data_IF_356019740702
#
_entry.id   IF_356019740702
#
_cell.length_a   1.000
_cell.length_b   1.000
_cell.length_c   1.000
_cell.angle_alpha   90.00
_cell.angle_beta   90.00
_cell.angle_gamma   90.00
#
_symmetry.space_group_name_H-M   'P 1'
#
loop_
_entity.id
_entity.type
_entity.pdbx_description
1 polymer ?
#
# COMPACT_ATOMS: atom_id res chain seq x y z
N UNK A 1 28.74 -33.30 17.57
CA UNK A 1 27.17 -33.28 17.44
C UNK A 1 26.71 -32.03 17.45
N UNK A 2 26.19 -31.65 16.01
CA UNK A 2 25.99 -30.12 15.17
C UNK A 2 24.48 -30.34 15.72
N UNK A 3 24.01 -29.49 16.63
CA UNK A 3 22.84 -28.72 16.80
C UNK A 3 23.19 -27.57 16.35
N UNK A 4 22.70 -27.63 15.18
CA UNK A 4 22.73 -26.13 14.21
C UNK A 4 21.18 -25.70 14.75
N UNK A 5 21.52 -24.54 15.29
CA UNK A 5 20.69 -23.48 15.86
C UNK A 5 20.43 -22.74 14.94
N UNK A 6 18.81 -23.55 14.69
CA UNK A 6 18.07 -23.07 13.90
C UNK A 6 17.95 -22.07 13.75
N UNK A 7 18.68 -20.28 12.56
CA UNK A 7 18.13 -19.63 13.11
C UNK A 7 17.01 -18.43 13.01
N UNK A 8 16.17 -18.52 14.06
CA UNK A 8 14.54 -18.63 14.48
C UNK A 8 14.68 -17.13 13.35
N UNK A 9 14.65 -16.64 11.95
CA UNK A 9 13.64 -15.75 11.52
C UNK A 9 12.94 -15.38 12.31
N UNK A 10 12.94 -14.43 13.55
CA UNK A 10 12.22 -13.95 14.75
C UNK A 10 11.89 -12.44 13.47
N UNK A 11 11.27 -12.54 12.61
CA UNK A 11 10.84 -11.43 12.00
C UNK A 11 9.24 -10.80 12.93
N UNK A 12 9.78 -9.45 12.79
CA UNK A 12 8.65 -8.27 14.12
C UNK A 12 7.62 -8.46 12.96
N UNK A 13 6.16 -7.74 12.96
CA UNK A 13 5.10 -8.22 12.68
C UNK A 13 5.16 -6.92 11.46
N UNK A 14 6.06 -5.99 11.07
CA UNK A 14 5.72 -5.05 10.24
C UNK A 14 6.28 -5.70 8.95
N UNK A 15 6.49 -6.74 8.79
CA UNK A 15 6.53 -6.97 7.33
C UNK A 15 5.93 -8.46 6.42
N UNK A 16 4.90 -9.11 7.95
CA UNK A 16 4.05 -9.97 7.58
C UNK A 16 2.96 -9.30 8.08
N UNK A 17 2.29 -8.97 7.86
CA UNK A 17 0.62 -8.03 8.62
C UNK A 17 -0.43 -8.67 7.71
N UNK A 18 -0.16 -8.94 6.38
CA UNK A 18 -1.20 -9.10 5.51
C UNK A 18 -2.17 -10.60 5.89
N UNK A 19 -1.93 -11.58 6.57
CA UNK A 19 -2.62 -12.86 7.16
C UNK A 19 -3.01 -12.36 7.95
N UNK A 20 -3.02 -11.11 8.48
CA UNK A 20 -3.23 -11.19 10.00
C UNK A 20 -4.84 -10.07 9.20
N UNK A 21 -4.32 -9.03 8.30
CA UNK A 21 -5.29 -8.17 7.53
C UNK A 21 -6.04 -8.84 6.78
N UNK A 22 -5.93 -10.13 6.18
CA UNK A 22 -7.25 -11.06 5.88
C UNK A 22 -7.84 -11.82 6.85
N UNK A 23 -7.58 -12.17 7.60
CA UNK A 23 -8.30 -12.79 9.01
C UNK A 23 -9.16 -11.46 9.72
N UNK A 24 -8.73 -10.21 9.60
CA UNK A 24 -9.34 -9.42 10.40
C UNK A 24 -10.81 -8.99 8.67
N UNK A 25 -10.31 -8.81 7.54
CA UNK A 25 -11.36 -9.10 6.39
C UNK A 25 -11.79 -9.95 6.24
N UNK A 26 -12.03 -11.48 6.71
CA UNK A 26 -12.72 -12.41 6.59
C UNK A 26 -13.65 -12.16 7.88
N UNK A 27 -13.25 -11.63 9.08
CA UNK A 27 -14.57 -11.14 10.06
C UNK A 27 -15.47 -10.46 9.53
N UNK A 28 -14.88 -9.06 9.09
CA UNK A 28 -15.59 -8.49 8.65
C UNK A 28 -16.91 -9.01 7.50
N UNK A 29 -15.63 -9.73 6.58
CA UNK A 29 -16.83 -10.19 5.09
C UNK A 29 -18.03 -11.01 6.04
N UNK A 30 -17.72 -11.68 6.38
CA UNK A 30 -18.75 -12.56 7.07
C UNK A 30 -20.08 -12.16 7.87
N UNK A 31 -20.03 -10.81 8.36
CA UNK A 31 -20.73 -10.21 9.49
C UNK A 31 -21.09 -9.01 8.03
N UNK A 32 -20.68 -8.65 6.71
CA UNK A 32 -21.37 -8.16 5.67
C UNK A 32 -22.44 -8.93 5.30
N UNK A 33 -21.75 -10.13 4.84
CA UNK A 33 -22.55 -11.47 4.76
C UNK A 33 -24.27 -11.48 5.31
N UNK A 34 -23.69 -11.79 6.31
CA UNK A 34 -25.07 -12.09 7.46
C UNK A 34 -26.11 -10.56 7.56
N UNK A 35 -25.80 -9.83 7.44
CA UNK A 35 -26.24 -8.40 7.65
C UNK A 35 -26.60 -7.72 6.74
N UNK A 36 -26.10 -7.56 5.79
CA UNK A 36 -26.21 -7.05 4.59
C UNK A 36 -26.31 -7.92 3.17
N UNK A 37 -25.83 -9.04 2.78
CA UNK A 37 -26.57 -10.25 1.52
C UNK A 37 -28.26 -9.67 1.44
N UNK A 38 -28.97 -10.12 0.25
CA UNK A 38 -29.96 -9.54 -0.64
C UNK A 38 -30.91 -8.56 -0.39
N UNK A 39 -30.21 -7.63 0.19
CA UNK A 39 -30.77 -6.13 -0.19
C UNK A 39 -30.51 -4.96 -0.51
N UNK A 40 -31.14 -3.97 -0.81
CA UNK A 40 -30.15 -2.94 -1.25
C UNK A 40 -30.26 -2.09 -0.18
N UNK A 41 -29.25 -2.07 -0.54
CA UNK A 41 -28.25 -0.84 0.46
C UNK A 41 -28.43 0.61 0.20
N UNK A 42 -29.11 0.92 1.58
CA UNK A 42 -28.95 2.16 1.37
C UNK A 42 -27.48 3.02 2.24
N UNK A 43 -26.91 4.27 1.93
CA UNK A 43 -26.21 5.41 2.66
C UNK A 43 -26.01 4.96 3.70
N UNK A 44 -27.50 4.72 4.39
CA UNK A 44 -27.13 4.43 6.11
C UNK A 44 -26.49 3.43 6.55
N UNK A 45 -26.92 2.21 5.68
CA UNK A 45 -26.39 0.98 6.02
C UNK A 45 -24.98 0.76 5.31
N UNK A 46 -24.25 1.55 4.74
CA UNK A 46 -23.24 1.22 4.34
C UNK A 46 -22.57 2.56 5.75
N UNK A 47 -22.84 3.09 6.33
CA UNK A 47 -22.45 4.22 7.25
C UNK A 47 -22.73 3.03 8.94
N UNK A 48 -23.29 2.71 8.81
CA UNK A 48 -23.47 1.73 9.89
C UNK A 48 -22.47 0.20 10.06
N UNK A 49 -22.76 0.37 8.59
CA UNK A 49 -21.55 -1.05 8.19
C UNK A 49 -19.67 -0.68 8.74
N UNK A 50 -19.50 0.39 7.89
CA UNK A 50 -18.14 1.23 7.98
C UNK A 50 -17.76 1.08 9.91
N UNK A 51 -18.82 1.95 10.33
CA UNK A 51 -18.68 1.95 11.84
C UNK A 51 -18.62 0.90 12.57
N UNK A 52 -19.16 -0.10 12.41
CA UNK A 52 -19.01 -1.36 12.94
C UNK A 52 -17.98 -2.20 12.55
N UNK A 53 -17.43 -1.99 11.90
CA UNK A 53 -16.06 -2.48 11.04
C UNK A 53 -14.96 -1.65 11.88
N UNK A 54 -15.17 -0.24 11.63
CA UNK A 54 -14.38 0.29 12.61
C UNK A 54 -13.82 0.17 14.01
N UNK A 55 -15.13 -0.56 15.02
CA UNK A 55 -14.82 -1.24 16.29
C UNK A 55 -14.12 -2.91 16.14
N UNK A 56 -15.01 -3.73 15.65
CA UNK A 56 -14.52 -5.11 14.86
C UNK A 56 -13.32 -4.69 14.62
N UNK A 57 -12.70 -4.62 14.01
CA UNK A 57 -11.42 -4.27 13.53
C UNK A 57 -10.23 -3.72 14.58
N UNK A 58 -10.69 -2.91 15.63
CA UNK A 58 -10.18 -2.31 16.66
C UNK A 58 -10.07 -3.50 17.33
N UNK A 59 -10.91 -4.21 17.98
CA UNK A 59 -10.78 -5.39 19.21
C UNK A 59 -10.04 -6.82 18.31
N UNK A 60 -10.09 -7.10 16.96
CA UNK A 60 -9.51 -8.15 16.64
C UNK A 60 -8.16 -8.03 16.70
N UNK A 61 -7.42 -6.71 15.95
CA UNK A 61 -6.47 -6.17 15.11
C UNK A 61 -5.24 -5.80 16.94
N UNK A 62 -6.01 -5.35 17.79
CA UNK A 62 -5.47 -4.96 18.75
C UNK A 62 -4.97 -5.94 19.89
N UNK A 63 -5.86 -6.81 19.95
CA UNK A 63 -5.72 -8.26 20.49
C UNK A 63 -4.62 -9.22 20.00
N UNK A 64 -4.76 -9.35 18.46
CA UNK A 64 -3.83 -9.72 18.17
C UNK A 64 -2.11 -9.37 18.17
N UNK A 65 -2.27 -7.84 17.98
CA UNK A 65 -0.71 -7.10 18.10
C UNK A 65 -0.31 -7.15 19.62
N UNK A 66 -1.48 -7.27 20.66
CA UNK A 66 -0.96 -7.66 21.99
C UNK A 66 -0.18 -8.81 22.84
N UNK A 67 -1.67 -9.76 21.81
CA UNK A 67 -0.53 -11.26 21.94
C UNK A 67 0.84 -11.44 21.05
N UNK A 68 1.04 -10.97 19.88
CA UNK A 68 1.97 -11.12 19.29
C UNK A 68 2.96 -10.35 19.75
N UNK A 69 3.42 -9.19 20.22
CA UNK A 69 4.58 -8.47 21.13
C UNK A 69 4.21 -9.45 22.68
N UNK A 70 3.28 -9.69 23.47
CA UNK A 70 3.89 -10.58 24.66
C UNK A 70 4.49 -11.86 24.23
N UNK A 71 3.80 -12.38 23.46
CA UNK A 71 4.64 -13.62 23.04
C UNK A 71 5.93 -13.09 23.10
N UNK A 72 6.65 -12.43 22.26
CA UNK A 72 7.68 -12.51 21.59
C UNK A 72 8.78 -11.57 23.09
N UNK A 73 7.99 -10.48 23.52
CA UNK A 73 8.72 -10.43 24.75
C UNK A 73 9.25 -11.13 25.84
N UNK A 74 8.56 -12.26 26.29
CA UNK A 74 7.96 -13.01 26.74
C UNK A 74 9.90 -14.25 26.22
N UNK A 75 10.23 -14.02 24.91
CA UNK A 75 11.18 -14.48 23.96
C UNK A 75 12.70 -13.68 24.14
N UNK A 76 12.55 -12.87 24.31
CA UNK A 76 13.77 -11.71 24.44
C UNK A 76 13.87 -10.95 22.95
N UNK A 77 13.05 -11.74 22.14
CA UNK A 77 12.77 -11.20 20.57
C UNK A 77 12.40 -10.32 20.45
N UNK A 78 12.57 -8.86 21.14
CA UNK A 78 11.84 -7.35 20.94
C UNK A 78 13.02 -6.92 20.82
N UNK A 79 12.98 -5.48 20.00
CA UNK A 79 14.58 -4.93 19.50
C UNK A 79 14.51 -4.33 21.06
N UNK A 80 15.99 -4.10 21.26
CA UNK A 80 16.51 -3.20 22.33
C UNK A 80 16.37 -1.66 22.21
N UNK A 81 16.23 -0.99 21.07
CA UNK A 81 15.96 0.30 20.47
C UNK A 81 14.43 0.14 19.95
N UNK A 82 14.00 1.21 20.38
CA UNK A 82 12.38 1.51 19.68
C UNK A 82 12.25 2.68 19.82
N UNK A 83 11.60 3.34 19.12
CA UNK A 83 11.44 5.26 18.99
C UNK A 83 10.50 5.03 19.38
N UNK A 84 10.89 6.13 20.63
CA UNK A 84 9.76 6.66 21.98
C UNK A 84 8.91 7.22 21.24
N UNK A 85 7.61 7.63 21.89
CA UNK A 85 6.59 8.53 21.34
C UNK A 85 5.84 8.93 23.22
N UNK A 86 5.79 9.69 23.13
CA UNK A 86 5.38 10.73 24.41
C UNK A 86 3.80 10.64 24.47
N UNK A 87 3.41 10.97 22.99
CA UNK A 87 1.62 10.65 22.49
C UNK A 87 1.39 8.97 22.97
N UNK A 88 2.16 7.90 22.39
CA UNK A 88 2.00 6.50 22.20
C UNK A 88 1.67 6.28 23.92
N UNK A 89 2.69 6.69 25.06
CA UNK A 89 2.50 6.82 26.45
C UNK A 89 1.82 7.03 26.92
N UNK A 90 0.81 8.06 26.76
CA UNK A 90 -0.06 8.43 27.33
C UNK A 90 -1.39 7.60 26.98
N UNK A 91 -1.29 6.41 26.03
CA UNK A 91 -3.20 6.34 25.46
C UNK A 91 -2.46 4.51 26.77
N UNK A 92 -4.11 4.44 26.27
CA UNK A 92 -4.21 2.96 27.70
C UNK A 92 -3.11 1.52 27.16
N UNK A 93 -2.55 1.65 28.73
CA UNK A 93 -1.60 0.21 28.38
C UNK A 93 -2.65 -1.12 27.98
N UNK A 94 -3.54 -1.30 28.84
CA UNK A 94 -4.63 -2.23 29.07
C UNK A 94 -5.45 -2.40 27.48
N UNK A 95 -5.95 -3.45 26.98
CA UNK A 95 -6.37 -3.97 26.06
C UNK A 95 -7.71 -3.59 25.79
N UNK A 96 -8.76 -3.88 26.62
CA UNK A 96 -10.36 -2.97 26.67
C UNK A 96 -10.11 -1.85 26.46
N UNK A 97 -9.49 -0.79 27.20
CA UNK A 97 -9.67 0.63 26.97
C UNK A 97 -8.97 1.13 25.53
N UNK A 98 -7.86 0.57 25.54
CA UNK A 98 -7.28 0.93 24.04
C UNK A 98 -8.25 0.31 23.09
N UNK A 99 -8.71 -0.52 22.47
CA UNK A 99 -9.79 -1.19 21.85
C UNK A 99 -10.74 -0.26 21.45
N UNK A 100 -11.41 0.25 22.53
CA UNK A 100 -12.52 0.65 22.48
C UNK A 100 -12.56 2.24 22.39
N UNK A 101 -10.98 3.34 22.58
CA UNK A 101 -11.15 4.49 22.41
C UNK A 101 -10.26 3.98 20.49
N UNK A 102 -9.53 3.03 20.70
CA UNK A 102 -9.28 3.22 18.80
C UNK A 102 -10.39 2.77 17.80
N UNK A 103 -11.07 1.93 18.53
CA UNK A 103 -12.70 1.37 17.89
C UNK A 103 -13.50 2.96 17.55
N UNK A 104 -13.36 3.72 18.48
CA UNK A 104 -14.56 4.54 19.07
C UNK A 104 -13.96 5.36 17.57
N UNK A 105 -12.47 5.45 17.49
CA UNK A 105 -11.85 6.86 16.92
C UNK A 105 -11.60 6.07 15.06
N UNK A 106 -11.71 4.98 14.79
CA UNK A 106 -11.43 4.21 13.61
C UNK A 106 -13.06 4.15 13.27
N UNK A 107 -13.65 3.99 13.63
CA UNK A 107 -15.58 4.27 13.43
C UNK A 107 -15.90 5.74 13.05
N UNK A 108 -15.47 6.71 13.79
CA UNK A 108 -15.73 7.81 13.22
C UNK A 108 -14.95 8.34 12.08
N UNK A 109 -13.87 8.14 12.04
CA UNK A 109 -12.95 8.39 10.69
C UNK A 109 -13.64 7.76 9.67
N UNK A 110 -14.09 6.22 9.92
CA UNK A 110 -14.47 5.52 8.74
C UNK A 110 -15.96 6.09 8.19
N UNK A 111 -16.74 6.52 9.11
CA UNK A 111 -17.74 7.11 9.29
C UNK A 111 -17.86 8.27 8.04
N UNK A 112 -16.88 9.23 8.49
CA UNK A 112 -16.68 10.35 7.73
C UNK A 112 -15.82 10.47 6.49
N UNK A 113 -15.33 9.15 6.18
CA UNK A 113 -14.52 9.16 5.07
C UNK A 113 -15.23 8.42 3.90
N UNK A 114 -16.01 7.67 4.61
CA UNK A 114 -17.95 6.83 3.71
C UNK A 114 -18.22 7.86 3.49
N UNK A 115 -18.62 8.58 4.54
CA UNK A 115 -19.89 9.69 3.80
C UNK A 115 -18.94 10.36 2.58
N UNK A 116 -18.14 11.13 2.78
CA UNK A 116 -17.32 11.93 1.91
C UNK A 116 -17.34 11.24 1.00
N UNK A 117 -16.96 10.07 0.97
CA UNK A 117 -16.78 9.69 -0.71
C UNK A 117 -18.18 9.08 -1.24
N UNK A 118 -19.70 8.81 -1.01
CA UNK A 118 -20.86 8.62 -1.10
C UNK A 118 -20.98 9.80 -1.53
N UNK A 119 -20.69 11.45 -0.87
CA UNK A 119 -21.15 12.48 -1.61
C UNK A 119 -20.14 13.07 -2.90
N UNK A 120 -19.13 11.95 -2.57
CA UNK A 120 -18.02 12.78 -3.79
C UNK A 120 -18.15 11.92 -5.37
N UNK A 121 -18.40 11.13 -4.72
CA UNK A 121 -19.25 9.89 -5.86
C UNK A 121 -21.09 9.16 -5.85
N UNK A 122 -21.97 10.35 -6.31
CA UNK A 122 -23.03 10.02 -6.52
C UNK A 122 -23.38 8.40 -6.69
N UNK A 123 -23.38 7.29 -6.64
CA UNK A 123 -23.99 5.73 -7.39
C UNK A 123 -25.32 6.15 -7.22
N UNK A 124 -25.96 5.54 -8.42
CA UNK A 124 -27.04 5.20 -8.54
C UNK A 124 -27.65 4.10 -8.16
N UNK A 125 -26.86 3.53 -7.62
CA UNK A 125 -27.23 2.09 -6.97
C UNK A 125 -26.01 0.91 -6.36
N UNK A 126 -26.41 1.29 -5.11
CA UNK A 126 -25.64 0.37 -4.30
C UNK A 126 -25.87 -1.67 -4.02
N UNK A 127 -25.13 -2.05 -4.93
CA UNK A 127 -25.28 -3.87 -5.32
C UNK A 127 -24.62 -4.12 -4.22
N UNK A 128 -24.67 -5.16 -3.53
CA UNK A 128 -24.04 -5.99 -2.73
C UNK A 128 -22.26 -6.66 -3.03
N UNK A 129 -22.41 -6.53 -4.23
CA UNK A 129 -21.25 -6.66 -4.87
C UNK A 129 -20.21 -6.04 -4.73
N UNK A 130 -20.42 -4.85 -4.77
CA UNK A 130 -19.85 -3.15 -5.13
C UNK A 130 -19.42 -2.74 -4.14
N UNK A 131 -20.97 -2.76 -2.67
CA UNK A 131 -20.05 -3.05 -1.33
C UNK A 131 -19.01 -3.66 -0.87
N UNK A 132 -18.96 -4.97 -1.56
CA UNK A 132 -17.99 -6.50 -0.77
C UNK A 132 -16.60 -5.92 -1.18
N UNK A 133 -17.10 -5.55 -2.50
CA UNK A 133 -15.19 -4.55 -3.06
C UNK A 133 -14.69 -3.76 -2.51
N UNK A 134 -15.47 -2.80 -2.00
CA UNK A 134 -15.62 -1.43 -1.02
C UNK A 134 -14.81 -2.38 0.20
N UNK A 135 -15.82 -3.16 0.97
CA UNK A 135 -15.09 -4.07 1.94
C UNK A 135 -14.11 -4.32 2.74
N UNK A 136 -13.80 -5.00 1.36
CA UNK A 136 -12.27 -5.83 1.64
C UNK A 136 -11.26 -4.63 1.57
N UNK A 137 -11.11 -3.71 0.83
CA UNK A 137 -10.60 -2.70 0.64
C UNK A 137 -10.59 -2.39 1.88
N UNK A 138 -11.57 -1.21 2.55
CA UNK A 138 -11.70 -0.15 3.60
C UNK A 138 -10.70 -0.89 4.82
N UNK A 139 -11.29 -2.44 4.70
CA UNK A 139 -11.38 -3.54 6.40
C UNK A 139 -9.52 -4.04 6.27
N UNK A 140 -9.40 -4.48 5.16
CA UNK A 140 -8.12 -4.65 5.24
C UNK A 140 -6.87 -3.43 5.48
N UNK A 141 -7.25 -2.48 4.83
CA UNK A 141 -6.46 -0.84 4.87
C UNK A 141 -6.71 -0.75 6.27
N UNK A 142 -7.58 -0.70 7.32
CA UNK A 142 -7.87 -0.49 8.15
C UNK A 142 -7.34 -1.14 9.27
N UNK A 143 -7.43 -2.89 8.86
CA UNK A 143 -6.66 -3.73 9.94
C UNK A 143 -5.34 -3.58 9.84
N UNK A 144 -4.28 -3.08 8.94
CA UNK A 144 -3.09 -3.41 8.40
C UNK A 144 -2.68 -1.51 9.58
N UNK A 145 -3.27 -0.63 9.31
CA UNK A 145 -3.23 0.67 10.14
C UNK A 145 -3.48 0.46 11.71
N UNK A 146 -4.29 0.03 11.94
CA UNK A 146 -4.65 -0.52 13.55
C UNK A 146 -3.31 -1.70 14.07
N UNK A 147 -3.15 -2.21 13.51
CA UNK A 147 -2.02 -3.18 13.48
C UNK A 147 -0.75 -3.02 13.91
N UNK A 148 -0.27 -1.84 12.81
CA UNK A 148 0.66 -1.22 13.21
C UNK A 148 0.49 0.24 13.95
N UNK A 149 -0.24 0.30 14.67
CA UNK A 149 -0.54 1.39 15.53
C UNK A 149 -0.56 0.44 17.02
N UNK A 150 -1.07 -0.55 17.44
CA UNK A 150 -0.94 -1.55 18.52
C UNK A 150 0.20 -1.83 18.64
N UNK A 151 1.42 -2.70 17.64
CA UNK A 151 2.56 -3.15 17.50
C UNK A 151 3.27 -1.70 18.40
N UNK A 152 3.36 -0.82 17.90
CA UNK A 152 4.47 0.05 18.44
C UNK A 152 3.63 1.12 19.65
N UNK A 153 2.34 1.13 19.69
CA UNK A 153 2.03 0.81 21.50
C UNK A 153 2.46 0.11 22.48
N UNK A 154 2.44 -0.87 22.20
CA UNK A 154 2.63 -2.25 23.38
C UNK A 154 4.00 -2.69 23.28
N UNK A 155 4.62 -1.98 22.17
CA UNK A 155 6.36 -1.80 22.25
C UNK A 155 6.87 -0.54 23.29
N UNK A 156 6.11 0.30 23.33
CA UNK A 156 6.67 1.85 23.91
C UNK A 156 7.14 0.69 25.61
N UNK A 157 8.22 1.84 25.91
CA UNK A 157 9.11 1.30 27.30
C UNK A 157 8.28 1.28 28.77
N UNK A 158 6.79 2.24 28.54
CA UNK A 158 5.85 2.19 29.36
C UNK A 158 4.92 0.98 29.86
N UNK A 159 4.55 0.05 28.80
CA UNK A 159 4.27 -1.50 28.77
C UNK A 159 5.27 -2.46 29.42
N UNK A 160 6.71 -2.22 29.58
CA UNK A 160 7.54 -3.12 30.14
C UNK A 160 7.24 -3.78 31.51
N UNK A 161 7.87 -4.78 31.53
CA UNK A 161 7.42 -5.45 33.08
C UNK A 161 9.05 -5.56 33.99
N UNK A 162 8.67 -5.42 34.81
CA UNK A 162 10.05 -5.82 36.09
C UNK A 162 10.86 -7.38 35.60
N UNK A 163 9.30 -8.34 35.82
CA UNK A 163 10.01 -9.57 35.00
C UNK A 163 10.52 -9.47 33.41
N UNK A 164 10.52 -9.13 32.76
CA UNK A 164 10.55 -8.94 31.20
C UNK A 164 11.68 -9.30 31.15
N UNK A 165 12.49 -10.74 30.39
CA UNK A 165 13.55 -11.12 29.45
C UNK A 165 14.57 -9.26 29.09
N UNK A 166 16.01 -9.45 28.78
CA UNK A 166 16.38 -8.22 28.00
C UNK A 166 16.29 -8.20 26.82
N UNK A 167 15.71 -7.47 26.16
CA UNK A 167 15.33 -7.67 24.18
C UNK A 167 16.62 -7.55 23.64
N UNK A 168 16.71 -8.43 22.52
CA UNK A 168 18.13 -8.68 22.19
C UNK A 168 17.28 -8.72 20.19
N UNK A 169 16.23 -8.18 20.01
CA UNK A 169 16.15 -8.46 18.84
C UNK A 169 16.67 -7.24 17.88
N UNK A 170 17.54 -7.72 16.73
CA UNK A 170 18.27 -6.82 15.80
C UNK A 170 16.86 -5.66 15.29
N UNK A 171 15.76 -5.83 15.16
CA UNK A 171 15.04 -5.28 14.25
C UNK A 171 14.50 -4.21 14.22
N UNK A 172 14.19 -3.25 13.50
CA UNK A 172 13.37 -1.61 13.57
C UNK A 172 12.09 -1.87 13.62
N UNK A 173 11.79 -1.05 14.67
CA UNK A 173 10.46 -0.37 15.06
C UNK A 173 10.19 0.51 13.94
N UNK A 174 9.34 0.76 13.52
CA UNK A 174 9.06 1.97 12.70
C UNK A 174 7.80 2.51 13.47
N UNK A 175 8.12 4.10 13.36
CA UNK A 175 7.17 4.85 14.00
C UNK A 175 5.69 5.02 12.67
N UNK A 176 4.96 4.83 13.26
CA UNK A 176 3.97 4.67 12.13
C UNK A 176 2.78 6.26 12.42
N UNK A 177 3.42 7.26 13.21
CA UNK A 177 2.86 8.05 12.88
C UNK A 177 2.72 9.03 12.41
N UNK A 178 1.80 9.67 11.62
CA UNK A 178 2.02 10.37 10.62
C UNK A 178 3.05 11.66 10.48
N UNK A 179 3.98 11.68 9.91
CA UNK A 179 5.13 12.77 9.87
C UNK A 179 4.84 14.27 9.38
N UNK A 180 5.22 15.04 9.53
CA UNK A 180 4.22 16.50 8.85
C UNK A 180 5.30 16.30 7.12
N UNK A 181 6.39 16.20 6.83
CA UNK A 181 6.52 16.02 5.88
C UNK A 181 6.03 15.18 4.75
N UNK A 182 5.50 14.10 5.47
CA UNK A 182 5.16 13.13 4.62
C UNK A 182 3.37 13.93 3.91
N UNK A 183 2.94 14.76 5.10
CA UNK A 183 1.88 15.74 4.17
C UNK A 183 2.24 16.59 3.21
N UNK A 184 3.35 17.22 3.54
CA UNK A 184 4.11 18.40 2.39
C UNK A 184 4.54 17.36 1.29
N UNK A 185 5.07 15.93 1.59
CA UNK A 185 5.36 15.21 0.36
C UNK A 185 3.94 14.85 -0.73
N UNK A 186 3.28 14.45 0.18
CA UNK A 186 1.66 14.23 -0.11
C UNK A 186 1.02 14.99 -0.94
N UNK A 187 1.44 16.20 -0.41
CA UNK A 187 0.47 17.54 -1.73
C UNK A 187 1.60 17.97 -2.71
N UNK A 188 2.92 18.07 -2.36
CA UNK A 188 3.67 18.22 -3.48
C UNK A 188 3.50 17.27 -4.71
N UNK A 189 3.68 15.84 -4.27
CA UNK A 189 2.78 14.65 -5.44
C UNK A 189 1.64 15.08 -5.76
N UNK A 190 0.76 15.21 -5.25
CA UNK A 190 -0.60 15.69 -5.74
C UNK A 190 -0.51 16.71 -6.67
N UNK A 191 -0.11 18.02 -6.63
CA UNK A 191 0.20 19.04 -7.33
C UNK A 191 1.28 18.85 -8.18
N UNK A 192 1.83 18.35 -8.18
CA UNK A 192 2.85 18.25 -9.14
C UNK A 192 1.98 16.66 -10.19
N UNK A 193 1.48 15.87 -9.66
CA UNK A 193 0.92 15.12 -11.02
C UNK A 193 -0.51 15.76 -11.41
N UNK A 194 -1.27 16.54 -10.42
CA UNK A 194 -2.26 17.67 -11.19
C UNK A 194 -1.82 18.67 -12.46
N UNK A 195 -0.91 19.34 -11.91
CA UNK A 195 -0.45 19.96 -13.00
C UNK A 195 0.28 19.50 -14.32
N UNK A 196 0.93 18.73 -14.13
CA UNK A 196 1.49 17.57 -15.53
C UNK A 196 -0.11 17.52 -16.30
N UNK A 197 -0.75 17.12 -15.80
CA UNK A 197 -1.91 16.38 -16.23
C UNK A 197 -2.78 17.50 -16.91
N UNK A 198 -2.86 18.85 -16.20
CA UNK A 198 -3.47 20.08 -16.82
C UNK A 198 -2.73 19.86 -18.09
N UNK A 199 -1.25 20.13 -18.20
CA UNK A 199 -0.48 20.46 -19.25
C UNK A 199 0.08 19.44 -20.21
N UNK A 200 -0.23 18.26 -20.04
CA UNK A 200 -0.65 16.92 -21.01
C UNK A 200 -2.20 16.93 -21.80
N UNK A 201 -3.17 17.54 -20.73
CA UNK A 201 -4.26 17.61 -21.09
C UNK A 201 -4.63 18.51 -22.22
N UNK A 202 -3.99 19.72 -22.06
CA UNK A 202 -3.91 20.80 -23.10
C UNK A 202 -3.28 19.96 -24.31
N UNK A 203 -2.17 19.71 -24.13
CA UNK A 203 -1.62 19.41 -25.23
C UNK A 203 -2.18 17.89 -26.41
N UNK A 204 -3.01 17.19 -25.55
CA UNK A 204 -3.78 16.04 -26.22
C UNK A 204 -5.46 16.30 -26.21
N UNK A 205 -5.96 17.54 -26.17
CA UNK A 205 -6.97 17.94 -26.47
C UNK A 205 -8.24 18.23 -24.94
N UNK A 206 -7.55 17.22 -23.80
CA UNK A 206 -8.84 16.69 -22.95
C UNK A 206 -8.71 18.05 -21.95
N UNK A 207 -8.17 19.12 -21.90
CA UNK A 207 -8.14 20.69 -21.30
C UNK A 207 -8.13 21.37 -22.61
N UNK A 208 -9.41 22.36 -22.24
CA UNK A 208 -9.75 23.26 -23.27
C UNK A 208 -9.41 24.95 -22.64
N UNK A 209 -8.87 26.02 -23.07
CA UNK A 209 -9.00 27.12 -22.79
C UNK A 209 -10.04 27.95 -23.20
N UNK A 210 -11.26 28.51 -22.25
CA UNK A 210 -12.13 28.91 -22.94
C UNK A 210 -11.97 30.51 -22.39
N UNK A 211 -11.61 31.39 -22.92
CA UNK A 211 -11.23 32.64 -22.70
C UNK A 211 -10.35 32.51 -21.31
N UNK A 212 -10.82 33.18 -20.15
CA UNK A 212 -9.75 33.07 -18.95
C UNK A 212 -10.04 31.75 -18.26
N UNK A 213 -11.08 31.09 -18.61
CA UNK A 213 -11.59 29.62 -17.98
C UNK A 213 -10.60 28.50 -18.55
N UNK A 214 -10.11 27.58 -17.37
CA UNK A 214 -9.60 26.46 -18.05
C UNK A 214 -10.42 25.39 -18.01
N UNK A 215 -11.15 24.78 -18.93
CA UNK A 215 -11.91 23.79 -18.93
C UNK A 215 -11.82 22.20 -18.80
N UNK A 216 -12.34 21.88 -17.61
CA UNK A 216 -11.15 20.29 -17.73
C UNK A 216 -12.71 19.17 -18.51
N UNK A 217 -12.16 18.44 -18.61
CA UNK A 217 -13.43 17.65 -19.57
C UNK A 217 -13.08 16.63 -18.82
N UNK A 218 -14.75 15.87 -18.52
CA UNK A 218 -15.19 14.96 -17.88
C UNK A 218 -14.57 13.59 -18.48
N UNK A 219 -14.48 12.55 -18.14
CA UNK A 219 -13.93 11.27 -18.84
C UNK A 219 -15.36 10.29 -19.02
N UNK A 220 -15.51 10.45 -20.22
CA UNK A 220 -16.83 8.92 -20.12
C UNK A 220 -16.65 7.92 -20.17
N UNK A 221 -17.31 6.32 -19.95
CA UNK A 221 -17.22 5.29 -20.13
C UNK A 221 -16.95 5.12 -20.85
N UNK A 222 -17.48 5.62 -22.22
CA UNK A 222 -16.70 4.82 -24.12
C UNK A 222 -14.89 5.66 -24.16
N UNK A 223 -14.66 6.64 -23.39
CA UNK A 223 -13.61 7.14 -23.75
C UNK A 223 -12.27 6.84 -23.19
N UNK A 224 -12.94 5.36 -21.75
CA UNK A 224 -11.80 5.66 -20.61
C UNK A 224 -10.99 4.89 -21.47
N UNK A 225 -10.96 3.29 -21.84
CA UNK A 225 -9.85 3.21 -22.47
C UNK A 225 -8.81 3.52 -23.80
N UNK A 226 -8.78 4.60 -24.01
CA UNK A 226 -8.26 5.44 -24.71
C UNK A 226 -7.44 6.26 -23.65
N UNK A 227 -7.82 6.65 -23.21
CA UNK A 227 -7.71 7.74 -21.95
C UNK A 227 -6.72 6.56 -20.54
N UNK A 228 -6.68 5.56 -20.63
CA UNK A 228 -6.02 4.36 -19.61
C UNK A 228 -4.82 3.96 -20.69
N UNK A 229 -5.00 3.51 -22.27
CA UNK A 229 -4.11 3.76 -22.78
C UNK A 229 -2.82 4.94 -22.95
N UNK A 230 -3.02 6.11 -22.84
CA UNK A 230 -2.71 7.23 -23.01
C UNK A 230 -2.06 7.37 -21.24
N UNK A 231 -2.44 7.21 -20.88
CA UNK A 231 -2.39 7.40 -19.25
C UNK A 231 -0.85 6.31 -18.98
N UNK A 232 -1.16 4.73 -19.73
CA UNK A 232 -0.12 3.67 -19.14
C UNK A 232 1.53 4.43 -20.29
N UNK A 233 0.93 5.19 -21.33
CA UNK A 233 2.34 5.64 -21.88
C UNK A 233 3.01 6.74 -21.02
N UNK A 234 2.14 7.20 -20.55
CA UNK A 234 2.60 8.77 -19.39
C UNK A 234 3.36 8.15 -18.32
N UNK A 235 2.70 7.30 -17.71
CA UNK A 235 3.38 6.49 -16.84
C UNK A 235 4.42 5.65 -17.08
N UNK A 236 4.69 4.91 -18.13
CA UNK A 236 5.59 4.32 -18.72
C UNK A 236 7.25 4.98 -18.40
N UNK A 237 6.73 6.27 -19.55
CA UNK A 237 8.08 6.96 -19.42
C UNK A 237 8.40 8.26 -18.22
N UNK A 238 7.31 8.54 -17.74
CA UNK A 238 7.76 9.73 -16.52
C UNK A 238 7.90 8.58 -15.30
N UNK A 239 7.50 7.75 -14.86
CA UNK A 239 7.25 7.48 -13.43
C UNK A 239 8.20 5.95 -13.56
N UNK A 240 8.27 5.34 -14.39
CA UNK A 240 8.47 3.79 -14.49
C UNK A 240 9.75 3.73 -14.46
N UNK A 241 10.33 4.46 -15.76
CA UNK A 241 11.66 4.84 -15.70
C UNK A 241 12.69 5.83 -14.69
N UNK A 242 11.80 6.56 -14.37
CA UNK A 242 12.94 7.32 -13.29
C UNK A 242 13.03 6.68 -12.06
N UNK A 243 12.34 5.90 -11.97
CA UNK A 243 12.01 4.84 -10.19
C UNK A 243 12.75 3.44 -10.53
N UNK A 244 12.74 2.76 -12.27
CA UNK A 244 14.00 2.16 -12.54
C UNK A 244 15.58 2.67 -12.05
N UNK A 245 15.18 4.13 -12.85
CA UNK A 245 17.03 4.54 -12.59
C UNK A 245 17.26 5.20 -11.47
N UNK A 246 16.57 5.35 -10.55
CA UNK A 246 16.59 5.21 -9.10
C UNK A 246 17.03 4.24 -8.33
N UNK A 247 16.51 2.96 -8.68
CA UNK A 247 16.59 1.73 -7.67
C UNK A 247 18.52 1.33 -8.12
N UNK A 248 18.27 1.20 -9.51
CA UNK A 248 19.63 0.92 -9.96
C UNK A 248 20.95 2.03 -9.24
N UNK A 249 20.59 3.16 -9.07
CA UNK A 249 21.65 3.84 -8.61
C UNK A 249 22.14 3.35 -7.12
N UNK A 250 20.96 3.26 -6.44
CA UNK A 250 20.71 2.64 -5.12
C UNK A 250 21.86 1.12 -5.32
N UNK A 251 21.31 0.65 -6.14
CA UNK A 251 21.97 -0.70 -6.41
C UNK A 251 23.71 -1.11 -6.63
N UNK A 252 24.01 0.07 -7.12
CA UNK A 252 25.16 0.89 -7.98
C UNK A 252 26.21 0.67 -6.39
N UNK A 253 25.15 1.74 -5.79
CA UNK A 253 26.07 2.01 -4.53
C UNK A 253 25.99 1.15 -3.44
N UNK A 254 25.55 -0.28 -3.47
CA UNK A 254 25.97 -1.13 -2.55
C UNK A 254 24.70 -1.44 -1.58
N UNK A 255 23.58 -0.56 -1.47
CA UNK A 255 22.91 -0.38 -0.59
C UNK A 255 21.66 -1.48 -0.24
N UNK A 256 21.56 -2.29 -1.86
CA UNK A 256 20.75 -3.08 -1.51
C UNK A 256 21.51 -4.50 -1.01
N UNK A 257 20.00 -5.24 -0.55
CA UNK A 257 21.07 -6.33 -0.09
C UNK A 257 21.14 -7.38 -1.06
N UNK A 258 22.01 -8.24 -1.13
CA UNK A 258 22.39 -9.20 -2.48
C UNK A 258 21.70 -10.55 -2.65
N UNK A 259 21.57 -10.74 -3.77
CA UNK A 259 20.78 -12.02 -3.96
C UNK A 259 21.29 -12.80 -2.90
N UNK A 260 20.61 -14.14 -2.51
CA UNK A 260 20.92 -15.20 -2.08
C UNK A 260 21.10 -16.18 -3.43
N UNK A 261 20.13 -16.20 -4.52
CA UNK A 261 20.10 -17.22 -5.93
C UNK A 261 19.61 -15.97 -6.58
N UNK A 262 19.64 -17.09 -8.09
CA UNK A 262 19.66 -16.30 -9.54
C UNK A 262 18.05 -16.28 -9.50
N UNK A 263 16.88 -15.52 -9.91
CA UNK A 263 15.70 -15.69 -9.64
C UNK A 263 15.13 -15.36 -11.26
N UNK A 264 14.22 -15.92 -11.44
CA UNK A 264 13.23 -15.57 -13.11
C UNK A 264 13.82 -14.28 -13.53
N UNK A 265 13.38 -13.26 -12.54
CA UNK A 265 14.04 -11.88 -12.71
C UNK A 265 14.81 -11.01 -13.07
N UNK A 266 16.35 -12.27 -13.42
CA UNK A 266 17.31 -12.57 -13.91
C UNK A 266 17.48 -12.27 -15.19
N UNK A 267 16.65 -12.34 -15.89
CA UNK A 267 16.21 -12.71 -17.55
C UNK A 267 16.15 -11.64 -17.54
N UNK A 268 15.21 -9.88 -16.84
CA UNK A 268 15.41 -9.18 -17.39
C UNK A 268 16.15 -8.42 -17.86
N UNK A 269 16.26 -6.99 -18.58
CA UNK A 269 17.31 -6.62 -19.19
C UNK A 269 17.64 -5.48 -17.94
N UNK A 270 19.17 -5.23 -18.00
CA UNK A 270 19.24 -4.15 -16.75
C UNK A 270 19.28 -3.08 -17.11
N UNK A 271 19.13 -2.57 -18.30
CA UNK A 271 18.81 -1.11 -18.51
C UNK A 271 17.60 -0.81 -18.44
N UNK A 272 17.37 0.33 -17.48
CA UNK A 272 16.12 1.15 -17.11
C UNK A 272 15.31 1.56 -18.79
N UNK A 273 15.76 1.63 -19.62
CA UNK A 273 14.90 2.20 -20.65
C UNK A 273 14.62 0.84 -21.44
N UNK A 274 15.42 -0.52 -21.85
CA UNK A 274 15.12 -1.37 -21.64
C UNK A 274 13.67 -2.17 -21.36
N UNK A 275 14.24 -1.88 -20.06
CA UNK A 275 12.74 -2.62 -19.17
C UNK A 275 11.55 -2.03 -18.77
N UNK A 276 11.85 -0.21 -18.87
CA UNK A 276 10.85 0.83 -19.55
C UNK A 276 9.95 -0.01 -20.65
N UNK A 277 10.79 -0.52 -21.87
CA UNK A 277 10.03 -0.70 -23.07
C UNK A 277 9.74 -1.97 -23.22
N UNK A 278 9.84 -3.05 -22.51
CA UNK A 278 9.26 -4.26 -22.01
C UNK A 278 7.94 -3.78 -21.20
N UNK A 279 7.93 -3.01 -20.37
CA UNK A 279 6.88 -2.90 -19.55
C UNK A 279 5.70 -1.70 -20.11
N UNK A 280 6.13 -1.03 -21.15
CA UNK A 280 5.36 0.01 -22.31
C UNK A 280 3.77 -0.67 -22.24
N UNK A 281 3.74 -1.74 -22.78
CA UNK A 281 2.56 -2.30 -23.75
C UNK A 281 1.86 -2.51 -22.14
N UNK A 282 2.37 -3.80 -21.25
CA UNK A 282 1.54 -4.31 -20.54
C UNK A 282 0.91 -2.85 -19.26
N UNK A 283 1.99 -1.89 -18.85
CA UNK A 283 1.40 -0.70 -18.23
C UNK A 283 0.12 -0.01 -19.16
N UNK A 284 0.32 -0.04 -20.16
CA UNK A 284 -1.21 0.85 -21.24
C UNK A 284 -2.20 -0.29 -20.99
N UNK A 285 -2.01 -1.73 -21.44
CA UNK A 285 -3.01 -2.73 -21.37
C UNK A 285 -3.74 -2.98 -19.81
N UNK A 286 -3.00 -2.75 -18.84
CA UNK A 286 -3.19 -2.48 -17.34
C UNK A 286 -4.28 -1.55 -17.10
N UNK A 287 -3.57 -0.22 -17.72
CA UNK A 287 -3.97 1.33 -16.84
C UNK A 287 -5.29 1.20 -17.78
N UNK A 288 -5.56 0.79 -18.69
CA UNK A 288 -7.12 0.59 -19.83
C UNK A 288 -8.41 0.10 -19.30
N UNK A 289 -7.69 -1.31 -18.73
CA UNK A 289 -8.30 -2.58 -18.57
C UNK A 289 -8.99 -2.27 -16.90
N UNK A 290 -8.07 -1.71 -16.00
CA UNK A 290 -7.69 -1.11 -14.95
C UNK A 290 -9.52 -0.01 -14.51
N UNK A 291 -8.84 1.01 -15.63
CA UNK A 291 -10.18 2.07 -15.80
C UNK A 291 -11.48 1.67 -15.79
N UNK A 292 -11.21 1.05 -17.19
CA UNK A 292 -12.41 0.37 -17.76
C UNK A 292 -13.82 -0.71 -16.82
N UNK A 293 -12.49 -1.21 -16.12
CA UNK A 293 -13.37 -2.19 -15.09
C UNK A 293 -13.64 -1.35 -13.31
N UNK A 294 -13.31 -0.18 -13.10
CA UNK A 294 -13.41 0.77 -12.05
C UNK A 294 -14.88 1.50 -12.97
N UNK A 295 -15.18 1.96 -14.35
CA UNK A 295 -16.15 2.65 -14.61
C UNK A 295 -17.26 1.70 -14.78
N UNK A 296 -17.06 0.81 -15.53
CA UNK A 296 -18.00 -0.55 -15.61
C UNK A 296 -18.79 -0.84 -14.51
N UNK A 297 -17.71 -1.65 -13.50
CA UNK A 297 -18.06 -2.05 -12.19
C UNK A 297 -19.00 -1.42 -11.40
N UNK A 298 -18.46 -0.10 -11.02
CA UNK A 298 -19.11 0.67 -10.16
C UNK A 298 -20.17 1.46 -10.93
N UNK A 299 -20.57 1.21 -12.15
CA UNK A 299 -21.36 2.03 -12.59
C UNK A 299 -21.46 3.44 -13.13
N UNK A 300 -20.16 3.81 -13.48
CA UNK A 300 -19.63 5.64 -13.73
C UNK A 300 -20.26 5.62 -15.40
N UNK A 301 -21.36 6.22 -15.55
CA UNK A 301 -21.76 6.72 -16.93
C UNK A 301 -20.34 7.85 -17.66
N UNK A 302 -19.67 8.93 -16.31
CA UNK A 302 -18.83 9.72 -16.41
C UNK A 302 -18.43 10.05 -15.39
N UNK A 303 -17.37 10.49 -15.43
CA UNK A 303 -16.73 11.10 -14.10
C UNK A 303 -16.18 12.63 -13.99
N UNK A 304 -16.45 13.80 -13.21
CA UNK A 304 -15.44 14.62 -13.67
C UNK A 304 -13.97 14.67 -13.38
N UNK A 305 -13.54 15.67 -13.95
CA UNK A 305 -12.36 15.25 -14.12
C UNK A 305 -11.30 15.35 -12.18
N UNK A 306 -12.14 15.87 -11.28
CA UNK A 306 -11.93 15.37 -9.84
C UNK A 306 -11.55 14.32 -9.60
N UNK A 307 -13.39 13.36 -10.34
CA UNK A 307 -13.25 12.17 -9.66
C UNK A 307 -12.64 10.74 -10.00
N UNK A 308 -11.99 11.06 -11.47
CA UNK A 308 -11.59 10.77 -12.46
C UNK A 308 -9.77 10.41 -11.62
N UNK A 309 -9.35 11.82 -11.51
CA UNK A 309 -8.10 12.22 -11.25
C UNK A 309 -7.89 11.54 -9.23
N UNK A 310 -8.68 11.41 -8.50
CA UNK A 310 -8.15 10.75 -7.53
C UNK A 310 -8.57 8.98 -7.62
N UNK A 311 -8.97 8.48 -8.17
CA UNK A 311 -9.00 6.77 -8.61
C UNK A 311 -7.72 7.11 -9.79
N UNK A 312 -6.80 7.40 -10.54
CA UNK A 312 -6.15 7.96 -11.31
C UNK A 312 -5.07 7.31 -9.96
N UNK A 313 -4.92 8.64 -9.50
CA UNK A 313 -3.76 8.79 -8.26
C UNK A 313 -3.69 7.26 -7.46
N UNK A 314 -4.37 7.09 -7.31
CA UNK A 314 -4.71 5.55 -6.03
C UNK A 314 -3.89 4.49 -7.09
N UNK A 315 -4.22 4.62 -8.89
CA UNK A 315 -3.88 3.44 -9.50
C UNK A 315 -2.17 3.79 -9.85
N UNK A 316 -1.48 4.82 -9.62
CA UNK A 316 -0.42 5.40 -10.59
C UNK A 316 0.29 4.62 -8.76
N UNK A 317 -0.08 5.16 -8.03
CA UNK A 317 0.67 4.84 -6.66
C UNK A 317 0.77 3.63 -6.07
N UNK A 318 -0.53 2.99 -6.48
CA UNK A 318 -0.33 1.30 -6.23
C UNK A 318 0.69 0.59 -7.69
N UNK A 319 0.74 1.27 -8.87
CA UNK A 319 1.11 0.65 -9.53
C UNK A 319 2.80 0.67 -9.41
N UNK A 320 3.43 2.32 -9.22
CA UNK A 320 4.60 2.51 -8.69
C UNK A 320 5.19 1.82 -7.47
N UNK A 321 4.48 1.02 -6.72
CA UNK A 321 5.05 0.69 -5.69
C UNK A 321 5.39 -1.10 -6.38
N UNK A 322 4.48 -1.33 -6.75
CA UNK A 322 4.59 -2.77 -7.77
C UNK A 322 5.80 -2.94 -8.92
N UNK A 323 6.66 -1.72 -8.98
CA UNK A 323 7.38 -1.37 -10.02
C UNK A 323 8.77 -1.06 -9.40
N UNK A 324 8.56 -0.52 -8.39
CA UNK A 324 9.87 -0.48 -7.20
C UNK A 324 9.71 -1.59 -6.71
N UNK A 325 8.96 -2.66 -6.45
CA UNK A 325 9.42 -4.14 -6.04
C UNK A 325 10.20 -4.93 -7.12
N UNK A 326 9.36 -4.82 -7.86
CA UNK A 326 10.11 -6.07 -9.29
C UNK A 326 11.32 -4.96 -9.13
N UNK A 327 11.37 -3.79 -9.74
CA UNK A 327 13.36 -3.03 -9.75
C UNK A 327 13.98 -3.66 -8.79
N UNK A 328 13.81 -3.60 -7.49
CA UNK A 328 14.68 -4.41 -6.40
C UNK A 328 14.83 -5.87 -6.88
N UNK A 329 13.71 -6.21 -6.82
CA UNK A 329 14.03 -8.03 -7.04
C UNK A 329 15.48 -8.08 -8.36
N UNK A 330 14.84 -7.34 -9.39
CA UNK A 330 15.89 -7.35 -10.90
C UNK A 330 17.14 -6.98 -10.64
N UNK A 331 17.37 -5.63 -9.67
CA UNK A 331 18.25 -5.15 -9.82
C UNK A 331 19.42 -5.71 -8.22
N UNK A 332 19.22 -6.46 -7.31
CA UNK A 332 19.49 -7.41 -6.65
C UNK A 332 20.66 -8.41 -7.39
N UNK A 333 19.94 -8.70 -8.49
CA UNK A 333 20.80 -9.39 -9.14
C UNK A 333 21.44 -9.25 -9.90
N UNK A 334 22.06 -8.18 -9.85
CA UNK A 334 23.47 -7.49 -10.30
C UNK A 334 24.66 -8.15 -9.75
N UNK A 335 24.57 -7.67 -8.45
CA UNK A 335 25.46 -8.71 -7.22
C UNK A 335 26.14 -10.23 -7.58
N UNK A 336 24.93 -10.88 -8.44
CA UNK A 336 25.70 -12.29 -8.20
C UNK A 336 26.35 -11.91 -9.69
N UNK A 337 25.66 -11.42 -10.96
CA UNK A 337 26.47 -11.23 -11.96
C UNK A 337 28.07 -10.83 -12.12
N UNK A 338 28.33 -10.22 -11.46
CA UNK A 338 29.36 -9.33 -10.96
C UNK A 338 30.75 -10.26 -10.90
N UNK A 339 29.84 -11.70 -9.38
CA UNK A 339 30.77 -12.82 -9.03
C UNK A 339 31.21 -14.02 -9.99
N UNK A 340 30.68 -13.85 -11.46
CA UNK A 340 31.01 -14.56 -12.72
C UNK A 340 32.51 -14.01 -13.46
N UNK A 341 33.53 -14.20 -12.68
CA UNK A 341 34.88 -13.95 -13.24
C UNK A 341 34.96 -14.79 -14.72
N UNK A 342 35.20 -14.59 -15.58
CA UNK A 342 35.24 -15.64 -17.06
C UNK A 342 36.03 -16.59 -16.17
N UNK A 343 36.20 -17.88 -16.13
CA UNK A 343 36.87 -18.82 -16.50
C UNK A 343 37.31 -19.24 -17.59
N UNK A 344 38.40 -17.86 -17.95
CA UNK A 344 39.48 -17.97 -19.37
C UNK A 344 39.67 -19.73 -18.90
N UNK A 345 39.14 -20.39 -20.35
CA UNK A 345 40.56 -21.78 -20.27
C UNK A 345 42.08 -21.03 -20.36
N UNK A 346 42.71 -21.02 -19.44
CA UNK A 346 44.02 -21.32 -19.85
C UNK A 346 44.13 -22.50 -19.98
N UNK A 347 43.69 -22.71 -21.88
CA UNK A 347 45.06 -23.73 -22.58
C UNK A 347 46.77 -23.93 -22.32
N UNK A 348 46.55 -24.83 -21.32
CA UNK A 348 48.01 -25.02 -21.18
C UNK A 348 49.19 -25.92 -22.65
N UNK A 349 49.75 -25.00 -23.11
CA UNK A 349 50.63 -25.09 -24.00
C UNK A 349 51.74 -25.21 -23.27
N UNK A 350 52.05 -25.96 -22.56
CA UNK A 350 54.19 -26.73 -22.40
C UNK A 350 53.89 -28.22 -22.59
#
# INVERSE_FOLDING_TARGET
MNNGAKKIRTELPYLNNLPMALLVAAINLALAFVFQYGRLLATADLLIDVASCGLVTAFTSLGYARWAVDKRRRQGALPGQVPISTFMQRLPRAYIPLSILTGLASSALMVLVTWALLRFYPETAYTFPRFLVWKIGYATWLAAKVIEFGIFRYVQPDCVKADDPPQQGQQTVKNPLLRKEMFTRLYASVTTDFGMNMLIGLALGGTQIQGDLVLLMGVSQEGVLITGLVLGLIISILMIRPTLASVQQIAYAGDLPQATSRNLWAFLPSSPWALTGIFLLPAMVLSALTFWAVMYFFGFDSLNFFQFFIIRTAYTKLLSRLVETLAIQRYRQLSLSKRQPREEKVESHV
#
